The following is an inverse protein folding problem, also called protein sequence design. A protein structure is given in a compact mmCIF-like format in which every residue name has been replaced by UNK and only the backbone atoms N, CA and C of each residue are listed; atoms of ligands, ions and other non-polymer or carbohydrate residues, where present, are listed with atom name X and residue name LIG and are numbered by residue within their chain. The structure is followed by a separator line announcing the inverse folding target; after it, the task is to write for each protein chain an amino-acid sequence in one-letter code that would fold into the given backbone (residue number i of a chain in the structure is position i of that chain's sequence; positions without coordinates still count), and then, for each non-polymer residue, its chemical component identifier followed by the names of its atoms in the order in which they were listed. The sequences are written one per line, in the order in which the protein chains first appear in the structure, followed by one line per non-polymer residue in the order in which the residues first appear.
data_IF_784908420828
#
_entry.id   IF_784908420828
#
_cell.length_a   1.000
_cell.length_b   1.000
_cell.length_c   1.000
_cell.angle_alpha   90.00
_cell.angle_beta   90.00
_cell.angle_gamma   90.00
#
_symmetry.space_group_name_H-M   'P 1'
#
loop_
_entity.id
_entity.type
_entity.pdbx_description
1 polymer ?
#
# COMPACT_ATOMS: atom_id res chain seq x y z
N UNK A 1 -4.51 -12.75 16.00
CA UNK A 1 -4.46 -11.57 14.63
C UNK A 1 -4.12 -12.12 13.86
N UNK A 2 -4.47 -12.37 12.74
CA UNK A 2 -3.84 -12.55 10.92
C UNK A 2 -2.70 -11.61 11.01
N UNK A 3 -1.22 -12.00 10.49
CA UNK A 3 -0.36 -11.45 10.05
C UNK A 3 -0.81 -10.50 8.72
N UNK A 4 0.00 -9.00 9.02
CA UNK A 4 -0.43 -7.84 7.85
C UNK A 4 1.37 -7.77 7.48
N UNK A 5 1.70 -7.91 6.29
CA UNK A 5 2.90 -7.70 5.44
C UNK A 5 2.62 -6.75 5.04
N UNK A 6 3.10 -5.71 4.61
CA UNK A 6 3.20 -4.49 3.97
C UNK A 6 4.60 -4.19 3.12
N UNK A 7 4.64 -4.55 2.12
CA UNK A 7 6.02 -3.87 1.59
C UNK A 7 5.99 -2.36 0.71
N UNK A 8 6.51 -1.71 1.74
CA UNK A 8 6.59 -0.19 1.82
C UNK A 8 7.58 0.16 0.43
N UNK A 9 7.84 1.54 -0.51
CA UNK A 9 8.89 1.72 -1.24
C UNK A 9 8.79 2.50 -2.17
N UNK A 10 9.24 3.23 -2.35
CA UNK A 10 9.36 4.26 -4.09
C UNK A 10 9.03 3.47 -5.15
N UNK A 11 8.74 3.12 -6.37
CA UNK A 11 8.93 3.16 -7.62
C UNK A 11 10.26 2.97 -8.10
N UNK A 12 10.45 1.35 -8.32
CA UNK A 12 11.76 1.07 -9.48
C UNK A 12 13.07 0.70 -7.79
N UNK A 13 12.10 0.65 -6.69
CA UNK A 13 13.12 0.32 -5.19
C UNK A 13 13.21 -1.10 -5.07
N UNK A 14 12.90 -2.05 -6.45
CA UNK A 14 12.48 -3.44 -5.82
C UNK A 14 11.66 -3.88 -5.29
N UNK A 15 10.45 -3.19 -5.14
CA UNK A 15 9.34 -3.61 -3.74
C UNK A 15 8.45 -4.89 -4.66
N UNK A 16 8.17 -4.70 -6.01
CA UNK A 16 7.75 -5.76 -6.71
C UNK A 16 8.34 -7.11 -6.58
N UNK A 17 9.66 -6.92 -6.47
CA UNK A 17 11.12 -8.48 -6.12
C UNK A 17 10.49 -8.79 -4.90
N UNK A 18 9.96 -8.06 -3.79
CA UNK A 18 9.86 -8.69 -2.71
C UNK A 18 8.77 -9.13 -2.46
N UNK A 19 7.44 -8.47 -3.04
CA UNK A 19 6.26 -8.65 -3.08
C UNK A 19 6.01 -10.19 -3.82
N UNK A 20 6.90 -10.71 -4.68
CA UNK A 20 6.30 -11.54 -5.80
C UNK A 20 7.09 -12.54 -5.08
N UNK A 21 8.24 -12.49 -3.94
CA UNK A 21 9.12 -13.78 -2.92
C UNK A 21 7.72 -14.35 -2.08
N UNK A 22 7.19 -13.24 -1.00
CA UNK A 22 6.56 -13.37 -0.29
C UNK A 22 5.01 -14.07 -0.61
N UNK A 23 4.74 -13.61 -2.35
CA UNK A 23 3.16 -14.41 -2.69
C UNK A 23 3.84 -15.36 -2.70
N UNK A 24 5.05 -15.89 -3.36
CA UNK A 24 5.40 -17.70 -3.86
C UNK A 24 5.39 -18.30 -2.47
N UNK A 25 6.46 -17.74 -1.19
CA UNK A 25 6.47 -18.06 0.53
C UNK A 25 4.48 -18.33 1.06
N UNK A 26 3.35 -17.72 0.17
CA UNK A 26 2.06 -18.17 0.72
C UNK A 26 1.60 -16.88 1.60
N UNK A 27 1.96 -15.63 1.42
CA UNK A 27 1.52 -14.27 1.55
C UNK A 27 0.07 -13.95 0.56
N UNK A 28 -1.31 -14.12 1.11
CA UNK A 28 -1.89 -13.66 0.50
C UNK A 28 -2.23 -12.33 -0.08
N UNK A 29 -2.40 -11.71 -1.41
CA UNK A 29 -1.87 -10.84 -1.60
C UNK A 29 -3.27 -10.48 -2.57
N UNK A 30 -4.62 -10.78 -2.06
CA UNK A 30 -5.38 -11.15 -3.01
C UNK A 30 -5.33 -11.64 -4.68
N UNK A 31 -6.78 -10.83 -4.86
CA UNK A 31 -6.66 -11.45 -6.82
C UNK A 31 -7.18 -10.39 -7.31
N UNK A 32 -7.37 -9.05 -6.94
CA UNK A 32 -7.19 -7.72 -7.85
C UNK A 32 -6.06 -7.04 -8.23
N UNK A 33 -4.78 -7.48 -8.80
CA UNK A 33 -3.81 -7.25 -8.67
C UNK A 33 -4.07 -6.31 -10.25
N UNK A 34 -2.62 -5.05 -10.34
CA UNK A 34 -2.90 -4.30 -11.11
C UNK A 34 -2.40 -4.67 -12.67
N UNK A 35 -2.82 -4.92 -13.49
CA UNK A 35 -3.10 -5.69 -14.83
C UNK A 35 -1.74 -5.25 -15.41
N UNK A 36 -0.96 -6.13 -16.78
CA UNK A 36 0.28 -5.80 -17.49
C UNK A 36 -0.01 -4.40 -18.37
N UNK A 37 0.92 -3.91 -18.67
CA UNK A 37 0.98 -2.59 -19.33
C UNK A 37 2.30 -2.78 -20.38
N UNK A 38 3.17 -1.81 -20.64
CA UNK A 38 4.11 -1.32 -21.52
C UNK A 38 5.18 -1.30 -20.71
N UNK A 39 5.50 -1.21 -18.81
CA UNK A 39 6.16 -0.95 -18.15
C UNK A 39 6.17 -2.27 -17.27
N UNK A 40 5.15 -2.90 -17.57
CA UNK A 40 5.59 -4.40 -16.60
C UNK A 40 4.60 -5.37 -17.48
N UNK A 41 5.45 -6.23 -18.41
CA UNK A 41 4.20 -7.09 -19.15
C UNK A 41 4.02 -8.08 -18.11
N UNK A 42 4.23 -8.79 -16.84
CA UNK A 42 3.89 -10.01 -16.11
C UNK A 42 2.90 -9.29 -15.43
N UNK A 43 2.42 -8.01 -15.18
CA UNK A 43 1.54 -7.32 -14.06
C UNK A 43 2.17 -7.08 -13.16
N UNK A 44 1.11 -6.02 -12.11
CA UNK A 44 2.06 -5.65 -10.91
C UNK A 44 1.28 -6.64 -9.67
N UNK A 45 2.01 -5.53 -8.71
CA UNK A 45 1.78 -6.82 -7.37
C UNK A 45 1.01 -5.77 -6.79
N UNK A 46 0.33 -4.75 -6.87
CA UNK A 46 -0.22 -3.67 -6.23
C UNK A 46 -1.70 -4.26 -6.38
N UNK A 47 -2.19 -4.33 -4.97
CA UNK A 47 -3.66 -4.45 -4.64
C UNK A 47 -4.52 -3.88 -5.28
N UNK A 48 -5.17 -3.50 -5.94
CA UNK A 48 -5.67 -2.40 -6.69
C UNK A 48 -7.27 -1.28 -5.88
N UNK A 49 -7.34 -1.59 -4.98
CA UNK A 49 -8.57 -1.27 -3.64
C UNK A 49 -7.00 -0.57 -2.92
N UNK A 50 -6.17 -1.36 -2.25
CA UNK A 50 -5.47 -0.28 -1.95
C UNK A 50 -4.71 0.22 -2.48
N UNK A 51 -4.38 0.19 -3.41
CA UNK A 51 -3.33 1.46 -4.15
C UNK A 51 -4.76 2.77 -4.69
N UNK A 52 -6.02 2.25 -4.82
CA UNK A 52 -6.98 3.16 -5.10
C UNK A 52 -7.52 4.18 -3.79
N UNK A 53 -7.62 3.57 -2.88
CA UNK A 53 -7.43 3.97 -1.69
C UNK A 53 -6.13 5.10 -1.16
N UNK A 54 -4.51 4.30 -1.06
CA UNK A 54 -3.90 5.15 -0.77
C UNK A 54 -4.29 6.53 -1.76
N UNK A 55 -4.46 6.85 -2.78
CA UNK A 55 -4.59 8.28 -3.66
C UNK A 55 -5.69 9.08 -2.74
N UNK A 56 -6.90 8.65 -2.03
CA UNK A 56 -8.14 9.44 -1.58
C UNK A 56 -7.43 10.23 0.07
N UNK A 57 -6.04 10.44 0.46
CA UNK A 57 -6.10 11.14 1.28
C UNK A 57 -5.21 12.47 1.05
N UNK A 58 -4.05 11.59 -0.22
CA UNK A 58 -3.28 13.01 -1.12
C UNK A 58 -4.48 13.41 -1.98
N UNK A 59 -5.46 13.17 -2.50
CA UNK A 59 -6.54 14.46 -3.32
C UNK A 59 -7.12 14.99 -2.24
N UNK A 60 -7.54 14.56 -1.30
CA UNK A 60 -8.31 15.28 -0.35
C UNK A 60 -7.44 16.74 -0.08
N UNK A 61 -5.93 16.47 0.03
CA UNK A 61 -5.00 17.53 0.56
C UNK A 61 -5.12 18.48 -0.57
N UNK A 62 -4.17 18.03 -1.71
CA UNK A 62 -3.93 18.85 -2.08
C UNK A 62 -4.71 18.97 -3.95
N UNK A 63 -5.40 18.32 -3.83
CA UNK A 63 -6.77 18.38 -5.31
C UNK A 63 -6.28 17.66 -6.59
N UNK A 64 -5.57 17.17 -6.11
CA UNK A 64 -4.21 16.54 -7.25
C UNK A 64 -3.91 14.85 -6.51
N UNK A 65 -3.79 14.32 -8.05
CA UNK A 65 -2.63 12.64 -7.61
C UNK A 65 -1.28 12.85 -7.49
N UNK A 66 -0.74 14.22 -6.83
CA UNK A 66 0.62 14.55 -7.50
C UNK A 66 1.77 13.88 -6.42
N UNK A 67 2.01 12.57 -6.96
CA UNK A 67 3.23 12.15 -5.55
C UNK A 67 4.61 12.88 -5.77
N UNK A 68 4.87 13.94 -6.73
CA UNK A 68 5.98 14.45 -6.77
C UNK A 68 6.63 15.30 -6.10
N UNK A 69 5.10 15.97 -5.29
CA UNK A 69 4.95 17.21 -4.42
C UNK A 69 3.94 16.33 -2.93
N UNK A 70 4.76 15.55 -2.51
CA UNK A 70 3.88 15.11 -1.30
C UNK A 70 3.29 16.44 -0.51
N UNK A 71 2.22 16.50 0.09
CA UNK A 71 2.08 17.01 1.19
C UNK A 71 2.82 17.23 2.43
N UNK A 72 2.54 18.00 3.57
CA UNK A 72 3.20 18.05 4.61
C UNK A 72 2.64 16.86 5.24
N UNK A 73 3.06 16.29 6.35
CA UNK A 73 2.13 14.96 7.03
C UNK A 73 1.23 15.64 8.10
N UNK A 74 1.30 17.07 8.37
CA UNK A 74 0.35 17.58 9.46
C UNK A 74 -1.61 17.71 8.36
N UNK A 75 -1.14 17.91 7.41
CA UNK A 75 -2.22 18.72 6.58
C UNK A 75 -2.74 16.74 6.15
N UNK A 76 -2.07 15.67 6.33
CA UNK A 76 -2.85 14.37 5.47
C UNK A 76 -2.82 13.75 7.35
N UNK A 77 -2.58 14.22 8.32
CA UNK A 77 -3.09 13.84 9.88
C UNK A 77 -4.47 14.25 9.92
N UNK A 78 -5.02 15.91 8.99
CA UNK A 78 -6.09 16.51 9.23
C UNK A 78 -7.32 15.84 8.96
N UNK A 79 -6.66 14.77 7.58
CA UNK A 79 -7.85 14.59 6.64
C UNK A 79 -8.12 12.91 6.98
N UNK A 80 -6.85 12.39 7.58
CA UNK A 80 -6.73 10.44 7.60
C UNK A 80 -7.99 10.38 8.34
N UNK A 81 -8.52 10.87 9.39
CA UNK A 81 -9.37 10.80 10.46
C UNK A 81 -10.87 10.03 9.57
N UNK A 82 -11.02 10.76 8.12
CA UNK A 82 -12.51 10.33 7.14
C UNK A 82 -12.25 9.46 6.69
N UNK A 83 -11.22 8.58 6.35
CA UNK A 83 -10.79 7.35 5.89
C UNK A 83 -10.27 6.03 6.55
N UNK A 84 -10.49 6.55 8.14
CA UNK A 84 -10.62 5.21 9.36
C UNK A 84 -11.18 3.86 9.03
N UNK A 85 -12.82 4.48 8.70
CA UNK A 85 -13.85 3.00 8.21
C UNK A 85 -13.60 2.42 7.29
N UNK A 86 -13.23 3.40 6.12
CA UNK A 86 -12.96 2.76 4.89
C UNK A 86 -12.04 1.80 5.13
N UNK A 87 -10.41 2.40 5.25
CA UNK A 87 -9.06 1.59 5.57
C UNK A 87 -9.59 0.35 6.42
N UNK A 88 -10.58 0.16 7.50
CA UNK A 88 -11.01 -0.70 8.36
C UNK A 88 -11.82 -2.16 7.48
N UNK A 89 -12.69 -2.10 7.03
CA UNK A 89 -13.04 -2.38 5.53
C UNK A 89 -12.20 -3.11 4.86
N UNK A 90 -11.46 -2.12 4.25
CA UNK A 90 -10.32 -3.10 3.46
C UNK A 90 -9.73 -4.06 3.92
N UNK A 91 -8.98 -3.86 5.24
CA UNK A 91 -8.52 -4.34 5.89
C UNK A 91 -9.12 -5.76 6.42
N UNK A 92 -10.49 -5.85 6.99
CA UNK A 92 -11.21 -6.89 7.00
C UNK A 92 -11.58 -7.85 6.20
N UNK A 93 -11.76 -7.26 4.58
CA UNK A 93 -11.82 -7.57 3.10
C UNK A 93 -10.75 -8.67 3.51
N UNK A 94 -9.28 -8.12 3.44
CA UNK A 94 -7.89 -8.79 3.03
C UNK A 94 -7.81 -9.77 3.87
N UNK A 95 -7.76 -9.21 5.27
CA UNK A 95 -7.48 -10.43 6.39
C UNK A 95 -8.27 -11.68 6.43
N UNK A 96 -8.25 -12.27 5.26
CA UNK A 96 -9.13 -13.89 5.36
C UNK A 96 -7.80 -14.75 5.75
N UNK A 97 -6.70 -14.59 5.70
CA UNK A 97 -5.81 -15.72 5.85
C UNK A 97 -4.85 -15.65 6.67
N UNK A 98 -3.89 -16.47 7.20
CA UNK A 98 -2.98 -16.42 8.31
C UNK A 98 -2.15 -15.38 8.17
N UNK A 99 -1.36 -15.07 6.61
CA UNK A 99 -0.39 -13.94 6.51
C UNK A 99 -1.06 -13.77 5.47
N UNK A 100 -1.49 -12.60 5.43
CA UNK A 100 -1.67 -11.53 4.34
C UNK A 100 -1.10 -10.49 3.75
N UNK A 101 -1.30 -9.32 2.75
CA UNK A 101 -0.59 -8.46 2.68
C UNK A 101 -0.64 -7.63 1.28
N UNK A 102 -0.03 -6.45 1.03
CA UNK A 102 -0.13 -5.64 -0.08
C UNK A 102 1.23 -4.92 -0.78
N UNK A 103 1.21 -4.91 -1.66
CA UNK A 103 2.64 -3.70 -2.01
C UNK A 103 2.20 -2.20 -2.11
N UNK A 104 2.97 -1.40 -1.40
CA UNK A 104 2.64 0.38 -1.51
C UNK A 104 3.65 0.65 -2.33
N UNK A 105 3.62 1.07 -3.65
CA UNK A 105 4.51 1.31 -4.40
C UNK A 105 5.18 3.20 -3.86
N UNK A 106 4.77 4.00 -3.08
CA UNK A 106 4.51 5.29 -2.40
C UNK A 106 4.34 5.31 -0.96
N UNK A 107 4.90 4.10 -0.38
CA UNK A 107 5.82 3.35 -0.05
C UNK A 107 6.08 4.25 1.36
N UNK A 108 5.36 4.92 1.92
CA UNK A 108 5.38 5.98 3.44
C UNK A 108 4.85 7.05 4.09
N UNK A 109 3.88 8.05 2.65
CA UNK A 109 3.25 8.71 2.86
C UNK A 109 2.35 9.17 4.20
N UNK A 110 1.94 7.53 4.97
CA UNK A 110 1.32 7.67 5.87
C UNK A 110 1.12 6.81 7.14
N UNK A 111 2.52 7.43 7.98
CA UNK A 111 2.21 6.49 9.46
C UNK A 111 1.42 6.17 10.09
N UNK A 112 0.68 7.76 10.45
CA UNK A 112 -0.86 6.72 11.13
C UNK A 112 -2.01 5.99 10.79
N UNK A 113 -1.95 5.88 9.67
CA UNK A 113 -2.68 5.54 8.70
C UNK A 113 -2.49 3.74 8.80
N UNK A 114 -0.77 3.72 8.61
CA UNK A 114 -0.53 1.81 9.24
C UNK A 114 -0.16 1.69 10.55
N UNK A 115 -0.61 2.61 11.42
CA UNK A 115 -0.73 2.27 13.19
C UNK A 115 -2.29 1.25 13.20
N UNK A 116 -2.68 1.44 12.31
CA UNK A 116 -4.58 0.98 12.26
C UNK A 116 -4.51 -0.58 11.75
N UNK A 117 -3.35 -1.14 11.53
CA UNK A 117 -3.40 -2.40 10.38
C UNK A 117 -2.88 -3.41 11.92
N UNK A 118 -3.72 -4.15 12.15
CA UNK A 118 -3.73 -4.62 13.16
C UNK A 118 -2.47 -6.04 12.78
N UNK A 119 -1.30 -6.08 13.75
CA UNK A 119 -0.44 -7.33 13.89
C UNK A 119 0.40 -6.82 12.12
N UNK A 120 1.04 -5.97 11.78
CA UNK A 120 1.23 -4.90 10.76
C UNK A 120 2.94 -5.34 10.76
N UNK A 121 3.18 -6.08 9.93
CA UNK A 121 4.73 -6.32 9.85
C UNK A 121 5.16 -5.58 8.28
N UNK A 122 6.01 -4.10 8.54
CA UNK A 122 6.44 -3.49 7.48
C UNK A 122 7.78 -3.52 6.78
N UNK A 123 7.94 -3.74 5.25
CA UNK A 123 9.49 -4.03 5.00
C UNK A 123 9.22 -2.73 3.77
N UNK A 124 10.44 -1.99 4.07
CA UNK A 124 10.43 -0.72 3.62
C UNK A 124 11.95 -0.90 2.58
N UNK A 125 11.53 -0.86 0.99
CA UNK A 125 12.48 -0.74 0.14
C UNK A 125 13.10 0.86 0.12
N UNK A 126 14.44 0.92 0.48
CA UNK A 126 15.15 2.08 -0.39
C UNK A 126 16.56 1.80 -0.81
N UNK A 127 15.98 2.71 -1.99
CA UNK A 127 17.61 2.67 -2.98
C UNK A 127 18.20 4.38 -3.25
N UNK A 128 19.39 3.69 -3.60
CA UNK A 128 20.04 5.26 -4.14
C UNK A 128 19.16 5.89 -5.41
N UNK A 129 19.04 7.18 -5.27
CA UNK A 129 17.98 7.51 -6.50
C UNK A 129 19.06 7.82 -7.60
#
# INVERSE_FOLDING_TARGET
MKKAVVVAGMHRSGTSAIMGVLQVLGVDIGDDLGAPDEYNEKGYFENREFELFEHLPLKAVTGQDDWAHPPQEEALNEVLPQFTDHLKSLVSKYARSEIWGYKSARGLAFPEYLKQIPNLHLIVNIRSP
#
